data_IF_757228511365
#
_entry.id   IF_757228511365
#
_cell.length_a   1.000
_cell.length_b   1.000
_cell.length_c   1.000
_cell.angle_alpha   90.00
_cell.angle_beta   90.00
_cell.angle_gamma   90.00
#
_symmetry.space_group_name_H-M   'P 1'
#
loop_
_entity.id
_entity.type
_entity.pdbx_description
1 polymer ?
#
# COMPACT_ATOMS: atom_id res chain seq x y z
N UNK A 1 15.90 -11.37 10.64
CA UNK A 1 14.90 -10.76 10.47
C UNK A 1 14.77 -9.55 11.34
N UNK A 2 14.48 -8.33 10.60
CA UNK A 2 14.55 -6.93 11.66
C UNK A 2 12.98 -6.69 11.97
N UNK A 3 12.92 -5.80 13.25
CA UNK A 3 12.29 -5.52 13.87
C UNK A 3 12.07 -4.52 14.74
N UNK A 4 11.02 -3.18 15.41
CA UNK A 4 10.94 -2.45 15.47
C UNK A 4 10.23 -1.59 14.56
N UNK A 5 9.84 -0.25 14.52
CA UNK A 5 9.46 0.46 13.56
C UNK A 5 10.47 1.30 12.16
N UNK A 6 9.70 1.85 11.43
CA UNK A 6 9.97 2.02 10.08
C UNK A 6 10.24 3.62 10.42
N UNK A 7 11.71 3.91 10.26
CA UNK A 7 12.39 5.60 10.66
C UNK A 7 11.19 6.18 10.16
N UNK A 8 10.68 7.36 11.24
CA UNK A 8 10.29 8.45 10.85
C UNK A 8 11.04 10.20 10.12
N UNK A 9 12.01 9.41 9.28
CA UNK A 9 13.44 10.75 9.09
C UNK A 9 13.40 10.77 7.57
N UNK A 10 12.70 10.88 6.84
CA UNK A 10 12.52 10.24 5.59
C UNK A 10 13.09 12.04 4.28
N UNK A 11 13.33 13.06 5.25
CA UNK A 11 13.76 14.32 4.69
C UNK A 11 14.58 14.02 3.53
N UNK A 12 15.74 13.36 3.88
CA UNK A 12 16.96 13.45 3.02
C UNK A 12 17.04 12.28 1.98
N UNK A 13 15.80 11.60 1.55
CA UNK A 13 15.20 10.25 0.45
C UNK A 13 14.85 10.83 -0.21
N UNK A 14 15.37 12.13 -1.34
CA UNK A 14 14.25 12.14 -2.43
C UNK A 14 15.04 11.49 -3.71
N UNK A 15 15.59 10.93 -3.63
CA UNK A 15 17.00 9.99 -4.52
C UNK A 15 16.21 8.29 -4.17
N UNK A 16 15.32 8.40 -3.36
CA UNK A 16 15.39 7.12 -3.12
C UNK A 16 14.02 6.65 -4.42
N UNK A 17 14.28 5.12 -5.08
CA UNK A 17 13.24 4.91 -6.16
C UNK A 17 12.63 3.62 -5.48
N UNK A 18 12.84 2.75 -4.45
CA UNK A 18 12.57 1.72 -4.24
C UNK A 18 12.93 1.30 -2.53
N UNK A 19 11.35 0.96 -2.03
CA UNK A 19 11.64 1.14 -0.65
C UNK A 19 11.27 -0.42 -0.65
N UNK A 20 12.10 -1.72 -0.04
CA UNK A 20 11.35 -2.62 0.11
C UNK A 20 12.16 -3.58 1.50
N UNK A 21 10.88 -3.81 2.32
CA UNK A 21 11.41 -4.22 3.59
C UNK A 21 10.25 -5.80 3.52
N UNK A 22 9.98 -6.04 2.80
CA UNK A 22 8.84 -7.46 2.61
C UNK A 22 9.18 -8.22 3.48
N UNK A 23 8.76 -9.32 4.59
CA UNK A 23 8.67 -10.50 5.25
C UNK A 23 9.75 -10.08 6.19
N UNK A 24 9.42 -8.62 6.88
CA UNK A 24 10.21 -8.60 8.59
C UNK A 24 9.00 -8.95 9.59
N UNK A 25 9.49 -8.16 10.67
CA UNK A 25 8.84 -7.65 12.42
C UNK A 25 8.81 -6.39 12.63
N UNK A 26 8.85 -5.51 11.48
CA UNK A 26 8.36 -4.31 11.81
C UNK A 26 6.94 -3.59 11.76
N UNK A 27 7.10 -2.76 13.17
CA UNK A 27 5.68 -2.40 13.94
C UNK A 27 5.46 -1.36 13.91
N UNK A 28 4.24 -0.83 14.38
CA UNK A 28 3.55 0.12 14.32
C UNK A 28 3.63 0.98 13.62
N UNK A 29 3.38 2.67 12.86
CA UNK A 29 2.35 3.11 11.82
C UNK A 29 3.52 3.32 10.74
N UNK A 30 3.26 3.17 9.48
CA UNK A 30 3.73 3.61 8.31
C UNK A 30 4.12 5.36 8.35
N UNK A 31 5.66 5.54 8.63
CA UNK A 31 5.50 7.74 8.23
C UNK A 31 5.02 8.46 7.50
N UNK A 32 4.36 9.02 7.80
CA UNK A 32 4.15 10.21 7.19
C UNK A 32 5.52 11.17 6.31
N UNK A 33 6.89 10.70 6.75
CA UNK A 33 7.51 11.30 6.29
C UNK A 33 8.00 10.42 4.62
N UNK A 34 7.40 9.41 4.30
CA UNK A 34 7.72 8.87 3.16
C UNK A 34 7.36 9.73 1.65
N UNK A 35 6.71 10.86 2.16
CA UNK A 35 6.41 11.60 1.40
C UNK A 35 7.53 12.24 0.65
N UNK A 36 8.55 12.44 1.38
CA UNK A 36 9.83 13.68 0.98
C UNK A 36 10.65 12.53 0.30
N UNK A 37 10.34 11.16 -0.03
CA UNK A 37 10.52 10.00 -1.30
C UNK A 37 9.91 10.22 -2.54
N UNK A 38 9.81 11.69 -2.56
CA UNK A 38 9.24 12.19 -3.67
C UNK A 38 9.87 11.12 -5.41
N UNK A 39 10.58 10.63 -5.84
CA UNK A 39 10.75 9.75 -6.89
C UNK A 39 10.66 8.34 -6.58
N UNK A 40 9.76 7.89 -5.48
CA UNK A 40 9.57 6.59 -5.12
C UNK A 40 8.67 5.81 -5.81
N UNK A 41 8.95 4.93 -6.52
CA UNK A 41 8.41 4.00 -7.61
C UNK A 41 7.84 3.00 -7.22
N UNK A 42 8.19 2.06 -6.03
CA UNK A 42 8.23 1.05 -5.40
C UNK A 42 7.98 0.92 -3.87
N UNK A 43 7.14 0.85 -3.22
CA UNK A 43 6.95 1.04 -1.76
C UNK A 43 6.34 -0.49 -1.48
N UNK A 44 7.30 -1.60 -0.82
CA UNK A 44 7.23 -2.92 -0.71
C UNK A 44 7.14 -3.32 0.83
N UNK A 45 5.94 -2.99 1.68
CA UNK A 45 6.01 -3.24 3.21
C UNK A 45 5.13 -4.76 3.52
N UNK A 46 5.07 -5.67 2.06
CA UNK A 46 4.58 -6.89 2.81
C UNK A 46 5.02 -7.77 3.31
N UNK A 47 3.95 -8.43 4.71
CA UNK A 47 4.10 -9.08 5.83
C UNK A 47 5.18 -9.02 6.49
N UNK A 48 4.58 -7.97 7.15
CA UNK A 48 5.24 -7.21 8.57
C UNK A 48 3.92 -7.17 9.53
N UNK A 49 4.18 -6.79 10.27
CA UNK A 49 2.98 -6.39 11.78
C UNK A 49 2.79 -4.74 12.10
N UNK A 50 2.71 -4.03 10.69
CA UNK A 50 2.44 -2.96 10.47
C UNK A 50 1.14 -2.51 11.05
N UNK A 51 0.51 -1.20 11.78
CA UNK A 51 -0.81 -0.60 12.14
C UNK A 51 -1.18 0.42 12.16
N UNK A 52 -2.45 1.08 12.56
CA UNK A 52 -3.08 1.62 12.05
C UNK A 52 -3.20 2.74 11.00
N UNK A 53 -3.57 3.74 10.32
CA UNK A 53 -3.95 4.22 8.81
C UNK A 53 -2.97 3.86 8.10
N UNK A 54 -3.36 3.87 6.56
CA UNK A 54 -2.26 4.24 5.99
C UNK A 54 -2.51 5.56 5.63
N UNK A 55 -1.26 6.38 5.60
CA UNK A 55 -1.37 7.60 5.59
C UNK A 55 -1.05 8.27 4.37
N UNK A 56 -2.18 8.80 4.35
CA UNK A 56 -2.69 9.79 2.93
C UNK A 56 -1.12 10.07 1.81
N UNK A 57 -0.64 10.54 2.53
CA UNK A 57 0.88 11.11 2.20
C UNK A 57 1.23 10.23 1.23
N UNK A 58 1.32 8.93 1.15
CA UNK A 58 1.55 7.67 0.07
C UNK A 58 0.99 7.89 -0.83
N UNK A 59 -0.70 8.42 -0.96
CA UNK A 59 -0.91 8.94 -2.60
C UNK A 59 -0.58 10.08 -3.03
N UNK A 60 -0.15 10.87 -2.56
CA UNK A 60 0.67 12.02 -2.83
C UNK A 60 1.88 11.58 -3.71
N UNK A 61 2.87 10.48 -3.83
CA UNK A 61 3.87 10.10 -4.31
C UNK A 61 3.31 9.62 -5.87
N UNK A 62 3.66 10.70 -6.82
CA UNK A 62 3.27 10.89 -8.23
C UNK A 62 3.81 10.20 -9.18
N UNK A 63 4.94 9.31 -8.91
CA UNK A 63 5.65 8.67 -9.17
C UNK A 63 5.81 6.70 -9.19
N UNK A 64 4.52 7.20 -7.55
CA UNK A 64 4.41 5.17 -7.20
C UNK A 64 3.86 4.36 -8.37
N UNK A 65 4.32 3.16 -8.57
CA UNK A 65 3.88 2.42 -9.95
C UNK A 65 3.06 0.83 -8.73
N UNK A 66 4.25 0.77 -7.80
CA UNK A 66 3.79 -0.79 -6.97
C UNK A 66 3.72 -0.15 -5.24
N UNK A 67 2.64 -0.26 -4.84
CA UNK A 67 2.47 -0.27 -3.32
C UNK A 67 1.91 -1.82 -3.18
N UNK A 68 2.51 -2.34 -2.51
CA UNK A 68 2.46 -3.56 -1.05
C UNK A 68 2.31 -3.55 -0.07
N UNK A 69 1.17 -3.20 0.55
CA UNK A 69 1.05 -3.63 2.05
C UNK A 69 0.34 -4.58 2.72
N UNK A 70 -0.06 -5.57 1.97
CA UNK A 70 -0.67 -6.77 1.89
C UNK A 70 -0.01 -7.23 3.53
N UNK A 71 -1.15 -8.35 4.32
CA UNK A 71 -0.23 -8.90 5.41
C UNK A 71 0.51 -8.11 6.54
N UNK A 72 -0.34 -7.49 6.83
CA UNK A 72 -0.57 -6.57 8.18
C UNK A 72 -1.54 -6.59 8.79
N UNK A 73 -1.50 -5.69 9.31
CA UNK A 73 -2.47 -4.90 10.60
C UNK A 73 -3.18 -4.07 10.43
N UNK A 74 -3.18 -3.31 9.61
CA UNK A 74 -3.34 -1.84 9.19
C UNK A 74 -5.12 -1.95 8.59
N UNK A 75 -5.09 -0.76 9.41
CA UNK A 75 -6.87 -0.44 9.74
C UNK A 75 -7.18 1.08 9.36
N UNK A 76 -8.68 1.21 9.41
CA UNK A 76 -9.14 2.42 9.14
C UNK A 76 -10.00 1.98 8.00
N UNK A 77 -10.35 3.63 7.78
CA UNK A 77 -11.36 3.60 5.54
C UNK A 77 -10.04 2.90 4.82
N UNK A 78 -10.18 2.92 4.27
CA UNK A 78 -10.22 2.91 2.60
C UNK A 78 -10.06 4.15 2.10
N UNK A 79 -8.66 4.98 1.86
CA UNK A 79 -8.53 6.37 1.54
C UNK A 79 -9.08 6.67 -0.23
N UNK A 80 -10.16 7.56 0.10
CA UNK A 80 -10.49 8.26 -1.03
C UNK A 80 -9.22 9.00 -1.81
N UNK A 81 -7.95 9.39 -1.80
CA UNK A 81 -6.99 10.51 -1.99
C UNK A 81 -6.19 8.62 -3.02
N UNK A 82 -6.66 7.31 -2.50
CA UNK A 82 -6.46 6.46 -3.92
C UNK A 82 -6.17 7.27 -5.57
N UNK A 83 -6.85 7.85 -5.49
CA UNK A 83 -7.12 8.51 -6.91
C UNK A 83 -5.87 9.51 -7.34
N UNK A 84 -5.17 9.66 -6.09
CA UNK A 84 -4.10 10.92 -6.31
C UNK A 84 -2.95 9.73 -7.25
N UNK A 85 -3.05 8.29 -6.96
CA UNK A 85 -1.95 7.66 -7.44
C UNK A 85 -1.32 7.58 -9.46
N UNK A 86 -1.14 8.48 -9.74
CA UNK A 86 -1.39 8.73 -11.30
C UNK A 86 -0.51 7.84 -12.04
N UNK A 87 0.09 6.74 -11.37
CA UNK A 87 1.25 5.91 -12.20
C UNK A 87 1.06 4.78 -11.39
N UNK A 88 0.28 4.21 -10.87
CA UNK A 88 -0.14 3.23 -9.76
C UNK A 88 -0.56 1.88 -10.86
N UNK A 89 0.67 0.98 -10.87
CA UNK A 89 0.06 -0.22 -11.92
C UNK A 89 -0.31 -1.13 -11.08
N UNK A 90 -0.20 -1.63 -9.91
CA UNK A 90 -0.20 -2.45 -8.47
C UNK A 90 -0.11 -2.00 -7.57
N UNK A 91 -1.56 -2.32 -6.81
CA UNK A 91 -1.90 -1.89 -5.31
C UNK A 91 -2.41 -3.21 -5.07
N UNK A 92 -1.74 -3.53 -3.72
CA UNK A 92 -2.06 -4.79 -2.85
C UNK A 92 -1.78 -4.74 -1.35
N UNK A 93 -3.10 -3.89 -0.70
CA UNK A 93 -3.42 -3.94 0.61
C UNK A 93 -4.16 -5.25 1.18
N UNK A 94 -4.65 -5.86 0.18
CA UNK A 94 -5.18 -7.09 0.89
C UNK A 94 -4.81 -7.93 2.24
N UNK A 95 -5.33 -8.36 2.77
CA UNK A 95 -5.40 -9.14 4.37
C UNK A 95 -4.65 -8.09 5.26
N UNK A 96 -5.72 -7.18 5.64
CA UNK A 96 -5.41 -6.25 6.53
C UNK A 96 -6.93 -5.99 7.29
N UNK A 97 -6.91 -5.43 7.94
CA UNK A 97 -7.91 -4.81 9.00
C UNK A 97 -9.01 -3.59 8.71
N UNK A 98 -8.88 -3.26 7.11
CA UNK A 98 -9.51 -1.80 6.07
C UNK A 98 -10.91 -2.08 6.34
N UNK A 99 -11.87 -1.01 6.99
CA UNK A 99 -13.30 -0.88 6.99
C UNK A 99 -13.01 -0.23 5.60
N UNK A 100 -14.09 -1.01 5.12
CA UNK A 100 -14.92 -0.91 3.78
C UNK A 100 -13.94 -1.14 2.35
N UNK A 101 -13.03 -2.21 2.95
CA UNK A 101 -12.47 -3.15 1.66
C UNK A 101 -12.94 -3.75 1.40
N UNK A 102 -14.44 -4.23 1.98
CA UNK A 102 -15.46 -5.33 1.68
C UNK A 102 -16.01 -5.47 -0.25
N UNK A 103 -15.90 -4.24 -0.60
CA UNK A 103 -16.43 -3.73 -2.59
C UNK A 103 -15.28 -4.64 -3.40
N UNK A 104 -14.15 -4.34 -2.42
CA UNK A 104 -12.52 -5.10 -3.51
C UNK A 104 -13.12 -6.49 -3.82
N UNK A 105 -13.10 -7.26 -3.03
CA UNK A 105 -13.54 -8.89 -3.23
C UNK A 105 -14.79 -9.12 -3.89
N UNK A 106 -15.54 -7.59 -4.09
CA UNK A 106 -17.72 -7.81 -4.69
C UNK A 106 -16.88 -7.45 -6.09
N UNK A 107 -15.92 -6.73 -6.38
CA UNK A 107 -15.87 -6.01 -7.43
C UNK A 107 -14.70 -7.45 -8.44
N UNK A 108 -13.57 -7.51 -8.01
CA UNK A 108 -13.07 -8.67 -8.44
C UNK A 108 -13.59 -10.65 -8.48
N UNK A 109 -14.92 -10.34 -7.90
CA UNK A 109 -15.90 -11.70 -7.78
C UNK A 109 -16.43 -11.74 -9.48
N UNK A 110 -17.33 -10.11 -9.46
CA UNK A 110 -18.11 -9.55 -10.27
C UNK A 110 -17.28 -9.57 -12.03
N UNK A 111 -15.87 -9.28 -11.82
CA UNK A 111 -15.21 -9.02 -12.97
C UNK A 111 -14.44 -10.44 -14.01
N UNK A 112 -14.62 -11.47 -12.86
CA UNK A 112 -14.51 -13.18 -12.35
C UNK A 112 -15.94 -13.45 -13.51
N UNK A 113 -16.96 -13.54 -12.91
CA UNK A 113 -18.32 -13.62 -13.44
C UNK A 113 -18.85 -13.66 -15.11
N UNK A 114 -18.25 -12.55 -15.07
CA UNK A 114 -18.52 -11.39 -16.43
C UNK A 114 -17.82 -11.77 -17.78
N UNK A 115 -16.59 -13.01 -17.56
CA UNK A 115 -15.57 -13.42 -18.76
C UNK A 115 -16.24 -14.82 -18.92
N UNK A 116 -17.13 -15.40 -18.42
CA UNK A 116 -17.64 -16.92 -18.31
C UNK A 116 -19.27 -16.92 -19.16
N UNK A 117 -19.81 -15.92 -19.44
CA UNK A 117 -20.93 -15.66 -20.01
C UNK A 117 -20.93 -15.29 -21.60
N UNK A 118 -20.09 -15.38 -22.36
CA UNK A 118 -19.75 -15.89 -24.04
C UNK A 118 -19.07 -16.36 -24.53
N UNK A 119 -19.86 -17.69 -24.28
CA UNK A 119 -19.44 -19.05 -25.03
C UNK A 119 -20.28 -19.58 -25.32
N UNK A 120 -21.06 -20.34 -25.97
CA UNK A 120 -22.00 -20.73 -26.69
C UNK A 120 -23.64 -20.31 -26.40
#
# INVERSE_FOLDING_TARGET
>A
MFFGDIPDKFENFSKLYDIIAEYNQFSDKIPKSIVFCERLTILGLIGNRLDGNIPKEIFELSYLRDLRLAQNSLSGSFPIEVGGLKQVGFLDISNNQLAGASWISASEAEGKARKNTSAD
#
